data_IF_705264896308
#
_entry.id   IF_705264896308
#
_cell.length_a   1.000
_cell.length_b   1.000
_cell.length_c   1.000
_cell.angle_alpha   90.00
_cell.angle_beta   90.00
_cell.angle_gamma   90.00
#
_symmetry.space_group_name_H-M   'P 1'
#
loop_
_entity.id
_entity.type
_entity.pdbx_description
1 polymer ?
#
# COMPACT_ATOMS: atom_id res chain seq x y z
N UNK A 1 1.19 -12.77 -13.64
CA UNK A 1 0.62 -12.57 -11.93
C UNK A 1 2.44 -12.10 -11.24
N UNK A 2 2.09 -10.75 -10.94
CA UNK A 2 2.43 -9.62 -9.94
C UNK A 2 2.95 -10.67 -8.88
N UNK A 3 4.30 -10.58 -8.63
CA UNK A 3 4.72 -11.54 -7.36
C UNK A 3 5.07 -10.57 -6.28
N UNK A 4 5.13 -11.12 -5.17
CA UNK A 4 4.71 -10.48 -3.48
C UNK A 4 5.74 -9.12 -3.59
N UNK A 5 7.15 -8.97 -3.98
CA UNK A 5 8.07 -8.09 -4.16
C UNK A 5 7.77 -7.08 -5.14
N UNK A 6 6.93 -7.44 -6.54
CA UNK A 6 6.28 -6.40 -7.58
C UNK A 6 5.40 -5.66 -6.48
N UNK A 7 4.33 -6.25 -6.03
CA UNK A 7 3.34 -5.59 -4.96
C UNK A 7 3.93 -4.36 -4.22
N UNK A 8 5.03 -5.18 -3.28
CA UNK A 8 5.99 -4.37 -2.32
C UNK A 8 6.87 -2.92 -3.35
N UNK A 9 7.26 -3.05 -3.90
CA UNK A 9 7.63 -2.35 -4.72
C UNK A 9 6.82 -1.02 -5.24
N UNK A 10 5.80 -1.84 -6.10
CA UNK A 10 4.69 -0.53 -6.06
C UNK A 10 4.13 0.35 -4.98
N UNK A 11 3.80 -0.33 -3.77
CA UNK A 11 3.57 0.68 -2.69
C UNK A 11 4.50 0.95 -1.94
N UNK A 12 5.85 0.74 -1.82
CA UNK A 12 6.68 1.57 -1.74
C UNK A 12 7.26 2.77 -2.47
N UNK A 13 6.75 2.45 -3.86
CA UNK A 13 7.14 3.81 -4.47
C UNK A 13 5.77 4.82 -4.53
N UNK A 14 4.64 4.41 -4.18
CA UNK A 14 3.27 5.41 -3.83
C UNK A 14 3.27 5.74 -2.33
N UNK A 15 3.87 5.54 -1.26
CA UNK A 15 4.25 5.74 -0.19
C UNK A 15 5.48 6.89 -0.96
N UNK A 16 6.21 6.27 -0.86
CA UNK A 16 7.47 7.97 -1.09
C UNK A 16 6.73 8.38 -2.08
N UNK A 17 6.17 8.53 -2.95
CA UNK A 17 5.19 9.65 -3.86
C UNK A 17 4.54 10.63 -3.12
N UNK A 18 3.87 9.91 -1.85
CA UNK A 18 3.49 10.69 -0.81
C UNK A 18 3.95 11.58 0.28
N UNK A 19 5.26 10.52 0.58
CA UNK A 19 6.19 11.34 1.38
C UNK A 19 7.29 12.42 0.76
N UNK A 20 7.02 12.71 -0.11
CA UNK A 20 7.89 13.30 -0.77
C UNK A 20 7.59 15.26 -0.56
N UNK A 21 8.44 16.17 -0.05
CA UNK A 21 8.77 16.89 0.67
C UNK A 21 7.94 17.16 2.03
N UNK A 22 7.98 15.60 2.15
CA UNK A 22 7.92 15.66 4.00
C UNK A 22 9.44 15.42 4.67
N UNK A 23 9.92 15.72 5.78
CA UNK A 23 11.19 14.70 6.63
C UNK A 23 11.15 13.14 6.57
N UNK A 24 10.56 12.61 5.85
CA UNK A 24 10.34 11.42 6.28
C UNK A 24 10.69 10.84 4.46
N UNK A 25 11.09 11.44 3.47
CA UNK A 25 11.27 11.34 2.17
C UNK A 25 12.35 10.76 2.56
N UNK A 26 13.52 10.05 2.93
CA UNK A 26 14.65 10.02 2.81
C UNK A 26 14.56 8.52 4.04
N UNK A 27 13.15 7.93 4.63
CA UNK A 27 13.31 7.04 5.05
C UNK A 27 13.26 5.22 4.59
N UNK A 28 13.96 4.49 4.74
CA UNK A 28 13.76 3.62 4.30
C UNK A 28 12.92 2.52 4.66
N UNK A 29 11.86 2.13 3.83
CA UNK A 29 10.61 1.48 3.74
C UNK A 29 10.89 -0.03 3.40
N UNK A 30 10.35 -0.75 4.65
CA UNK A 30 10.47 -2.32 4.48
C UNK A 30 9.13 -2.95 4.72
N UNK A 31 8.79 -4.22 5.03
CA UNK A 31 7.58 -5.00 5.24
C UNK A 31 7.04 -4.54 6.73
N UNK A 32 8.08 -4.47 7.99
CA UNK A 32 8.09 -4.19 9.23
C UNK A 32 7.57 -2.61 9.75
N UNK A 33 7.70 -1.80 8.74
CA UNK A 33 7.71 -0.16 9.11
C UNK A 33 6.30 -0.08 8.76
N UNK A 34 6.05 0.56 10.26
CA UNK A 34 4.60 0.90 10.04
C UNK A 34 3.65 2.06 9.95
N UNK A 35 2.54 1.79 9.62
CA UNK A 35 1.89 3.38 7.85
C UNK A 35 2.17 5.03 9.09
N UNK A 36 1.44 4.39 10.07
CA UNK A 36 0.65 5.15 11.00
C UNK A 36 1.73 5.59 11.91
N UNK A 37 2.66 4.53 12.76
CA UNK A 37 3.74 5.21 13.82
C UNK A 37 4.91 5.34 13.28
N UNK A 38 5.49 5.03 12.11
CA UNK A 38 7.01 4.95 11.51
C UNK A 38 6.46 6.33 10.69
N UNK A 39 5.74 5.78 9.79
CA UNK A 39 5.33 6.95 8.40
C UNK A 39 4.77 8.55 8.47
N UNK A 40 3.72 8.24 9.48
CA UNK A 40 3.15 9.58 10.52
C UNK A 40 2.40 9.35 9.32
N UNK A 41 1.64 8.42 8.66
CA UNK A 41 0.35 8.76 7.38
C UNK A 41 -0.93 9.01 8.39
N UNK A 42 -1.31 10.10 7.99
CA UNK A 42 -2.86 10.50 8.53
C UNK A 42 -3.88 9.71 7.96
N UNK A 43 -5.57 10.44 7.90
CA UNK A 43 -6.28 9.45 7.38
C UNK A 43 -6.24 9.82 6.13
N UNK A 44 -5.98 11.77 5.13
CA UNK A 44 -5.97 12.09 4.62
C UNK A 44 -4.97 11.27 3.40
N UNK A 45 -3.83 11.18 3.95
CA UNK A 45 -2.47 10.22 3.09
C UNK A 45 -2.82 8.84 3.25
N UNK A 46 -3.61 8.14 4.29
CA UNK A 46 -4.18 6.96 3.94
C UNK A 46 -5.07 6.64 2.78
N UNK A 47 -6.20 7.40 2.18
CA UNK A 47 -6.97 7.24 1.52
C UNK A 47 -6.37 7.83 0.35
N UNK A 48 -5.38 8.44 0.31
CA UNK A 48 -5.04 9.12 -1.18
C UNK A 48 -4.04 7.31 -1.69
N UNK A 49 -3.07 7.02 -0.75
CA UNK A 49 -2.60 5.56 -0.76
C UNK A 49 -3.42 4.71 -1.71
N UNK A 50 -4.93 4.82 -0.75
CA UNK A 50 -5.51 3.35 -1.10
C UNK A 50 -5.75 3.44 -3.04
N UNK A 51 -6.01 5.17 -3.30
CA UNK A 51 -6.66 5.30 -4.55
C UNK A 51 -5.94 5.47 -4.75
N UNK A 52 -4.74 5.73 -5.21
CA UNK A 52 -3.33 5.32 -6.00
C UNK A 52 -3.31 3.74 -6.18
N UNK A 53 -3.37 3.28 -5.15
CA UNK A 53 -2.94 1.88 -5.25
C UNK A 53 -4.46 1.04 -5.77
N UNK A 54 -5.88 0.91 -5.34
CA UNK A 54 -6.33 0.62 -6.58
C UNK A 54 -6.51 1.24 -8.23
N UNK A 55 -6.10 2.56 -8.70
CA UNK A 55 -5.97 3.12 -9.49
C UNK A 55 -4.28 1.60 -10.53
N UNK A 56 -3.59 1.18 -10.07
CA UNK A 56 -2.37 0.98 -10.30
C UNK A 56 -2.73 -1.09 -10.42
N UNK A 57 -3.45 -1.39 -9.17
CA UNK A 57 -3.94 -2.58 -9.38
C UNK A 57 -5.02 -3.12 -9.96
N UNK A 58 -5.50 -2.14 -10.05
CA UNK A 58 -7.25 -2.26 -10.89
C UNK A 58 -8.38 -2.68 -10.01
N UNK A 59 -7.94 -2.78 -8.69
CA UNK A 59 -8.89 -3.12 -7.39
C UNK A 59 -9.18 -3.03 -5.87
N UNK A 60 -9.63 -2.37 -5.12
CA UNK A 60 -9.45 -2.19 -3.87
C UNK A 60 -9.85 -3.59 -2.84
N UNK A 61 -8.71 -4.35 -2.42
CA UNK A 61 -9.47 -5.26 -1.10
C UNK A 61 -10.12 -5.04 -0.31
N UNK A 62 -10.06 -3.56 0.05
CA UNK A 62 -10.86 -3.51 1.21
C UNK A 62 -12.35 -3.31 0.92
N UNK A 63 -12.89 -3.59 -0.28
CA UNK A 63 -14.16 -3.24 -0.27
C UNK A 63 -15.40 -4.70 -0.21
N UNK A 64 -14.67 -6.29 0.37
CA UNK A 64 -15.01 -7.13 0.55
C UNK A 64 -14.69 -7.64 2.13
N UNK A 65 -14.31 -8.34 2.51
CA UNK A 65 -13.45 -9.01 3.72
C UNK A 65 -12.97 -8.38 4.56
N UNK A 66 -11.32 -7.77 3.83
CA UNK A 66 -10.63 -7.29 4.29
C UNK A 66 -10.92 -5.47 4.87
N UNK A 67 -10.40 -5.43 6.26
CA UNK A 67 -10.64 -4.20 6.96
C UNK A 67 -9.62 -3.63 6.95
N UNK A 68 -9.56 -2.17 6.48
CA UNK A 68 -8.28 -1.29 6.71
C UNK A 68 -7.69 -1.02 8.01
N UNK A 69 -8.70 -0.93 9.08
CA UNK A 69 -8.33 -1.18 10.90
C UNK A 69 -7.15 -2.50 10.75
N UNK A 70 -7.32 -3.72 9.88
CA UNK A 70 -6.30 -4.58 10.47
C UNK A 70 -5.02 -4.15 9.71
N UNK A 71 -4.81 -3.29 9.24
CA UNK A 71 -3.56 -3.40 7.96
C UNK A 71 -2.61 -2.38 9.15
N UNK A 72 -1.89 -2.44 9.69
CA UNK A 72 -0.74 -1.25 10.27
C UNK A 72 0.80 -1.50 9.88
N UNK A 73 1.55 -1.92 9.17
CA UNK A 73 2.42 -2.33 8.26
C UNK A 73 2.30 -2.45 6.55
N UNK A 74 3.54 -2.28 6.23
CA UNK A 74 3.71 -1.89 4.79
C UNK A 74 3.73 -3.88 4.18
N UNK A 75 3.62 -4.90 5.06
CA UNK A 75 3.96 -6.28 4.96
C UNK A 75 2.44 -6.06 4.87
N UNK A 76 1.43 -5.71 5.99
CA UNK A 76 0.21 -5.98 5.53
C UNK A 76 -0.54 -5.81 4.91
N UNK A 77 -0.18 -4.01 3.90
CA UNK A 77 -0.85 -3.62 2.91
C UNK A 77 -0.20 -4.38 1.51
N UNK A 78 0.97 -5.12 1.71
CA UNK A 78 0.96 -6.17 0.26
C UNK A 78 1.09 -7.47 0.58
N UNK A 79 0.30 -7.84 2.23
CA UNK A 79 -0.55 -9.14 1.84
C UNK A 79 -2.07 -8.92 1.75
N UNK A 80 -2.77 -7.54 1.77
CA UNK A 80 -4.09 -7.49 1.21
C UNK A 80 -4.06 -7.38 -0.32
N UNK A 81 -2.95 -6.62 -0.79
CA UNK A 81 -2.99 -6.53 -2.28
C UNK A 81 -2.65 -7.94 -2.98
N UNK A 82 -2.13 -8.92 -2.39
CA UNK A 82 -1.16 -10.14 -3.01
C UNK A 82 -2.49 -10.55 -3.63
N UNK A 83 -3.60 -11.59 -3.08
CA UNK A 83 -4.60 -11.89 -3.76
C UNK A 83 -5.74 -11.34 -4.68
N UNK A 84 -5.53 -10.31 -5.11
CA UNK A 84 -5.94 -9.38 -6.00
C UNK A 84 -4.97 -8.85 -7.21
N UNK A 85 -3.89 -8.83 -7.12
CA UNK A 85 -2.86 -8.38 -7.64
C UNK A 85 -2.56 -9.84 -8.85
N UNK A 86 -2.52 -11.08 -7.97
CA UNK A 86 -2.27 -12.03 -8.37
C UNK A 86 -3.67 -12.43 -9.26
N UNK A 87 -4.70 -11.58 -9.47
CA UNK A 87 -5.93 -12.40 -10.07
C UNK A 87 -5.82 -11.35 -11.61
N UNK A 88 -5.56 -12.15 -12.74
CA UNK A 88 -5.97 -11.30 -13.97
C UNK A 88 -6.93 -10.39 -13.86
N UNK A 89 -6.72 -9.68 -14.43
CA UNK A 89 -7.64 -8.44 -15.16
C UNK A 89 -8.51 -8.62 -15.78
N UNK A 90 -9.64 -9.29 -15.48
CA UNK A 90 -10.57 -10.11 -16.29
C UNK A 90 -10.94 -8.79 -17.51
N UNK A 91 -10.91 -9.73 -18.64
CA UNK A 91 -10.90 -8.87 -20.08
C UNK A 91 -12.41 -7.93 -20.00
#
# INVERSE_FOLDING_TARGET
MLNAREIENAIVEEIRLLLTGTDLAGVEIGSDCHLTRTLHLDSLMMASLLIALEGRFGRDPFLEDLSIADVASVGDLVRAYQPVAAAPALA
#
